data_IF_312593504702
#
_entry.id   IF_312593504702
#
_cell.length_a   1.000
_cell.length_b   1.000
_cell.length_c   1.000
_cell.angle_alpha   90.00
_cell.angle_beta   90.00
_cell.angle_gamma   90.00
#
_symmetry.space_group_name_H-M   'P 1'
#
loop_
_entity.id
_entity.type
_entity.pdbx_description
1 polymer ?
#
# COMPACT_ATOMS: atom_id res chain seq x y z
N UNK A 1 -22.69 -20.50 20.42
CA UNK A 1 -21.72 -21.35 19.53
C UNK A 1 -20.84 -21.47 18.00
N UNK A 2 -22.11 -20.86 17.88
CA UNK A 2 -21.93 -20.79 15.63
C UNK A 2 -20.84 -19.58 14.92
N UNK A 3 -20.71 -18.90 16.52
CA UNK A 3 -19.78 -17.83 16.15
C UNK A 3 -18.28 -18.00 15.75
N UNK A 4 -17.94 -19.16 16.65
CA UNK A 4 -16.05 -19.39 17.02
C UNK A 4 -16.29 -20.43 15.29
N UNK A 5 -17.10 -21.52 14.93
CA UNK A 5 -16.66 -21.48 13.57
C UNK A 5 -17.22 -20.92 12.40
N UNK A 6 -17.84 -19.84 12.66
CA UNK A 6 -18.20 -18.66 11.59
C UNK A 6 -16.64 -17.88 11.10
N UNK A 7 -15.99 -17.53 12.30
CA UNK A 7 -14.69 -17.13 12.39
C UNK A 7 -13.64 -17.80 11.97
N UNK A 8 -13.55 -19.08 11.80
CA UNK A 8 -13.00 -20.71 11.99
C UNK A 8 -12.80 -20.65 10.22
N UNK A 9 -14.15 -20.33 9.48
CA UNK A 9 -14.34 -20.43 8.40
C UNK A 9 -14.19 -19.00 7.43
N UNK A 10 -14.23 -18.09 7.85
CA UNK A 10 -13.43 -16.70 7.81
C UNK A 10 -12.13 -16.57 7.82
N UNK A 11 -11.24 -17.06 8.46
CA UNK A 11 -9.83 -17.24 8.58
C UNK A 11 -9.30 -18.22 7.91
N UNK A 12 -9.57 -19.42 7.49
CA UNK A 12 -9.17 -20.18 6.79
C UNK A 12 -9.68 -19.56 5.00
N UNK A 13 -10.45 -19.21 4.51
CA UNK A 13 -10.91 -18.17 3.78
C UNK A 13 -10.00 -17.59 3.20
N UNK A 14 -9.29 -16.56 4.13
CA UNK A 14 -8.76 -15.64 3.81
C UNK A 14 -7.24 -15.99 4.13
N UNK A 15 -6.76 -17.49 4.79
CA UNK A 15 -5.46 -18.22 4.35
C UNK A 15 -5.31 -18.51 3.09
N UNK A 16 -6.39 -19.56 2.42
CA UNK A 16 -7.07 -19.54 1.26
C UNK A 16 -6.17 -18.58 -0.15
N UNK A 17 -7.14 -17.19 -0.14
CA UNK A 17 -7.13 -16.38 -0.90
C UNK A 17 -5.59 -15.16 -0.54
N UNK A 18 -4.74 -15.34 0.26
CA UNK A 18 -4.07 -14.96 1.02
C UNK A 18 -2.54 -15.83 0.33
N UNK A 19 -3.52 -16.79 -0.69
CA UNK A 19 -1.92 -17.79 -1.08
C UNK A 19 -0.80 -18.56 0.41
N UNK A 20 -1.13 -18.29 1.50
CA UNK A 20 -0.26 -18.82 2.26
C UNK A 20 -0.05 -19.98 2.61
N UNK A 21 -1.16 -21.05 2.37
CA UNK A 21 -1.50 -22.75 2.07
C UNK A 21 -1.69 -22.96 2.83
N UNK A 22 -2.80 -24.02 3.36
CA UNK A 22 -3.15 -24.41 4.67
C UNK A 22 -2.20 -25.67 4.83
N UNK A 23 -1.50 -25.86 6.21
CA UNK A 23 -0.62 -26.46 7.25
C UNK A 23 -0.87 -26.62 8.55
N UNK A 24 -0.81 -27.30 9.64
CA UNK A 24 -1.37 -27.40 10.92
C UNK A 24 -1.22 -25.76 11.39
N UNK A 25 0.04 -25.22 10.92
CA UNK A 25 0.70 -24.27 11.68
C UNK A 25 -0.53 -23.01 11.48
N UNK A 26 -0.52 -23.23 10.64
CA UNK A 26 -1.50 -22.07 9.73
C UNK A 26 -3.20 -22.22 10.27
N UNK A 27 -3.45 -23.47 10.39
CA UNK A 27 -4.75 -23.99 10.91
C UNK A 27 -5.01 -23.26 12.44
N UNK A 28 -3.61 -23.82 12.83
CA UNK A 28 -3.81 -23.05 14.37
C UNK A 28 -3.83 -22.11 14.80
N UNK A 29 -2.94 -21.16 14.01
CA UNK A 29 -3.19 -19.84 13.65
C UNK A 29 -4.36 -19.10 13.41
N UNK A 30 -5.41 -19.85 12.40
CA UNK A 30 -6.39 -19.50 11.99
C UNK A 30 -7.65 -19.89 13.19
N UNK A 31 -7.09 -20.67 13.99
CA UNK A 31 -8.78 -21.17 15.07
C UNK A 31 -7.94 -19.98 16.16
N UNK A 32 -7.09 -19.82 16.97
CA UNK A 32 -6.36 -18.64 17.13
C UNK A 32 -6.67 -17.07 16.88
N UNK A 33 -6.88 -16.85 16.06
CA UNK A 33 -7.45 -15.84 15.25
C UNK A 33 -8.90 -15.58 15.26
N UNK A 34 -9.27 -16.50 15.25
CA UNK A 34 -11.06 -16.93 15.18
C UNK A 34 -11.64 -16.80 16.55
N UNK A 35 -10.67 -17.56 17.34
CA UNK A 35 -10.86 -17.36 19.05
C UNK A 35 -11.30 -15.44 19.91
N UNK A 36 -9.77 -15.30 19.17
CA UNK A 36 -9.65 -13.67 19.37
C UNK A 36 -10.74 -12.71 18.68
N UNK A 37 -11.56 -13.50 17.52
CA UNK A 37 -12.62 -12.83 17.22
C UNK A 37 -14.05 -12.79 17.79
N UNK A 38 -13.79 -14.13 17.92
CA UNK A 38 -15.18 -14.31 19.19
C UNK A 38 -15.51 -13.64 20.63
N UNK A 39 -14.24 -13.28 21.11
CA UNK A 39 -14.30 -12.36 22.36
C UNK A 39 -15.17 -11.30 22.96
N UNK A 40 -15.68 -10.14 21.34
CA UNK A 40 -16.25 -9.40 21.98
C UNK A 40 -17.72 -10.07 22.16
N UNK A 41 -17.89 -11.07 21.40
CA UNK A 41 -19.66 -11.51 21.72
C UNK A 41 -19.86 -12.11 22.64
N UNK A 42 -18.58 -13.21 23.29
CA UNK A 42 -18.30 -13.88 24.87
C UNK A 42 -18.73 -12.47 25.94
N UNK A 43 -18.00 -11.35 25.41
CA UNK A 43 -17.53 -10.34 26.34
C UNK A 43 -19.01 -9.78 26.66
N UNK A 44 -19.56 -9.45 25.47
CA UNK A 44 -20.83 -8.95 25.65
C UNK A 44 -21.92 -9.78 25.81
N UNK A 45 -22.17 -10.56 26.13
CA UNK A 45 -23.24 -11.93 26.76
C UNK A 45 -22.90 -12.04 28.27
N UNK A 46 -21.44 -12.02 28.74
CA UNK A 46 -21.47 -12.22 30.19
C UNK A 46 -21.38 -10.66 30.79
N UNK A 47 -21.29 -9.79 30.13
CA UNK A 47 -21.23 -8.35 30.76
C UNK A 47 -22.73 -7.59 31.05
N UNK A 48 -23.38 -7.67 29.57
CA UNK A 48 -24.65 -6.97 29.59
C UNK A 48 -25.39 -6.85 30.33
N UNK A 49 -25.54 -7.98 31.39
CA UNK A 49 -26.71 -8.00 32.65
C UNK A 49 -26.19 -8.05 34.07
N UNK A 50 -24.92 -7.89 34.11
CA UNK A 50 -24.15 -7.23 34.92
C UNK A 50 -23.24 -5.99 35.50
N UNK A 51 -23.50 -5.39 34.06
CA UNK A 51 -22.89 -3.76 34.16
C UNK A 51 -24.11 -2.63 33.74
N UNK A 52 -24.21 -1.48 34.42
CA UNK A 52 -25.32 -0.45 33.94
C UNK A 52 -25.43 -0.51 32.59
N UNK A 53 -26.34 -0.02 32.15
CA UNK A 53 -26.81 0.06 30.81
C UNK A 53 -25.97 0.81 29.90
N UNK A 54 -25.49 1.98 30.16
CA UNK A 54 -24.60 2.70 29.53
C UNK A 54 -22.81 2.32 29.34
N UNK A 55 -22.71 1.48 30.78
CA UNK A 55 -21.40 0.61 30.82
C UNK A 55 -21.45 -0.19 29.75
N UNK A 56 -22.97 -0.96 29.91
CA UNK A 56 -23.04 -2.31 28.76
C UNK A 56 -22.75 -2.17 27.55
N UNK A 57 -23.11 -0.65 27.05
CA UNK A 57 -23.51 -0.45 25.65
C UNK A 57 -21.83 0.02 25.02
N UNK A 58 -20.93 -0.11 26.05
CA UNK A 58 -19.61 0.13 25.36
C UNK A 58 -18.80 -1.22 25.67
N UNK A 59 -19.27 -2.18 26.19
CA UNK A 59 -18.27 -3.68 26.31
C UNK A 59 -18.55 -4.56 25.28
N UNK A 60 -18.71 -4.47 24.42
CA UNK A 60 -18.63 -5.02 22.62
C UNK A 60 -18.13 -4.40 21.88
N UNK A 61 -17.65 -2.94 21.60
CA UNK A 61 -16.82 -1.92 21.11
C UNK A 61 -15.63 -1.84 21.31
N UNK A 62 -15.21 -1.98 23.43
CA UNK A 62 -14.36 -1.87 23.36
C UNK A 62 -13.59 -3.32 23.19
N UNK A 63 -14.19 -4.47 23.80
CA UNK A 63 -13.94 -5.72 23.32
C UNK A 63 -13.60 -6.22 21.85
N UNK A 64 -14.28 -5.65 20.99
CA UNK A 64 -13.74 -5.10 19.67
C UNK A 64 -12.58 -4.47 19.01
N UNK A 65 -12.29 -3.33 19.68
CA UNK A 65 -10.70 -2.92 19.81
C UNK A 65 -9.78 -3.37 20.53
N UNK A 66 -10.10 -4.29 21.44
CA UNK A 66 -9.09 -4.89 22.37
C UNK A 66 -8.71 -6.25 21.39
N UNK A 67 -9.50 -6.95 20.55
CA UNK A 67 -9.28 -7.90 19.92
C UNK A 67 -8.69 -7.87 18.83
N UNK A 68 -8.67 -6.51 18.11
CA UNK A 68 -7.80 -6.01 17.21
C UNK A 68 -6.83 -5.32 17.82
N UNK A 69 -6.28 -5.45 18.49
CA UNK A 69 -5.65 -4.52 19.65
C UNK A 69 -4.05 -6.08 19.42
N UNK A 70 -4.87 -7.14 20.33
CA UNK A 70 -4.09 -8.65 20.68
C UNK A 70 -3.74 -8.65 19.31
N UNK A 71 -4.54 -8.96 17.84
CA UNK A 71 -4.28 -9.77 16.93
C UNK A 71 -3.32 -8.80 16.04
N UNK A 72 -3.11 -7.24 16.15
CA UNK A 72 -2.20 -6.86 15.71
C UNK A 72 -0.66 -6.92 16.49
N UNK A 73 -0.51 -7.00 17.76
CA UNK A 73 0.23 -7.41 18.75
C UNK A 73 1.10 -8.68 18.79
N UNK A 74 0.13 -9.55 18.72
CA UNK A 74 0.57 -11.53 18.84
C UNK A 74 0.38 -11.55 17.49
N UNK A 75 -0.24 -11.22 16.81
CA UNK A 75 0.17 -12.30 15.41
C UNK A 75 0.86 -12.05 14.19
N UNK A 76 1.44 -12.77 13.29
CA UNK A 76 2.24 -12.23 12.77
C UNK A 76 1.81 -11.60 11.16
N UNK A 77 0.51 -10.90 11.12
CA UNK A 77 -0.63 -10.72 10.51
C UNK A 77 -0.88 -9.17 10.60
N UNK A 78 0.24 -8.55 11.88
CA UNK A 78 -0.07 -6.90 11.74
C UNK A 78 -1.60 -6.93 11.74
N UNK A 79 -1.93 -5.18 11.07
CA UNK A 79 -2.81 -4.74 10.56
C UNK A 79 -3.71 -5.64 9.54
N UNK A 80 -2.84 -6.40 8.81
CA UNK A 80 -2.99 -7.12 7.42
C UNK A 80 -4.36 -7.95 7.77
N UNK A 81 -4.60 -8.55 8.73
CA UNK A 81 -5.90 -9.42 9.02
C UNK A 81 -6.23 -8.83 10.10
N UNK A 82 -7.97 -8.89 10.51
CA UNK A 82 -8.53 -8.55 11.39
C UNK A 82 -8.74 -7.03 11.60
N UNK A 83 -8.39 -5.56 11.23
CA UNK A 83 -8.24 -4.64 11.86
C UNK A 83 -9.24 -4.19 10.80
N UNK A 84 -10.51 -3.30 11.14
CA UNK A 84 -11.75 -2.52 10.32
C UNK A 84 -11.76 -1.52 9.86
N UNK A 85 -10.34 -1.00 11.01
CA UNK A 85 -9.45 0.57 10.15
C UNK A 85 -9.42 0.79 8.99
N UNK A 86 -9.10 -0.35 8.04
CA UNK A 86 -8.59 -0.30 7.06
C UNK A 86 -9.50 0.05 5.68
N UNK A 87 -10.76 -0.38 6.15
CA UNK A 87 -12.27 0.20 5.33
C UNK A 87 -12.41 1.24 4.94
N UNK A 88 -12.14 1.97 6.23
CA UNK A 88 -12.31 3.46 6.11
C UNK A 88 -11.07 4.53 5.54
N UNK A 89 -10.22 3.73 4.65
CA UNK A 89 -9.12 4.71 4.40
C UNK A 89 -9.37 5.98 3.83
N UNK A 90 -10.44 6.13 3.34
CA UNK A 90 -11.00 7.08 2.01
C UNK A 90 -11.57 8.38 3.12
N UNK A 91 -11.80 7.86 4.44
CA UNK A 91 -12.44 8.81 5.40
C UNK A 91 -11.63 9.72 5.93
N UNK A 92 -11.00 10.66 5.64
CA UNK A 92 -9.85 11.76 6.06
C UNK A 92 -10.11 12.21 7.53
N UNK A 93 -11.61 12.90 6.91
CA UNK A 93 -12.04 13.60 8.73
C UNK A 93 -12.32 12.02 9.61
N UNK A 94 -12.77 10.46 9.87
CA UNK A 94 -12.39 10.07 10.59
C UNK A 94 -11.24 9.41 10.88
N UNK A 95 -10.30 9.26 10.02
CA UNK A 95 -9.07 8.97 10.06
C UNK A 95 -8.35 9.79 11.05
N UNK A 96 -8.60 11.13 11.26
CA UNK A 96 -7.42 12.08 12.38
C UNK A 96 -7.60 11.30 13.79
N UNK A 97 -8.77 10.33 14.44
CA UNK A 97 -8.78 9.81 15.47
C UNK A 97 -7.72 9.01 15.66
N UNK A 98 -7.12 8.06 14.57
CA UNK A 98 -5.87 7.05 14.65
C UNK A 98 -5.00 7.83 15.43
N UNK A 99 -4.32 9.47 15.70
CA UNK A 99 -3.64 9.80 15.81
C UNK A 99 -3.38 9.78 17.62
N UNK A 100 -4.97 9.65 18.19
CA UNK A 100 -5.15 9.44 19.58
C UNK A 100 -5.33 8.01 19.91
N UNK A 101 -6.15 7.22 19.34
CA UNK A 101 -6.60 6.25 20.07
C UNK A 101 -5.48 4.86 19.13
N UNK A 102 -4.83 4.94 18.09
CA UNK A 102 -4.35 3.93 17.21
C UNK A 102 -5.97 3.54 15.85
N UNK A 103 -5.51 2.84 14.94
CA UNK A 103 -6.45 2.51 14.37
C UNK A 103 -7.61 1.98 15.13
N UNK A 104 -7.51 1.05 16.25
CA UNK A 104 -8.73 0.59 17.12
C UNK A 104 -9.52 0.85 17.54
N UNK A 105 -9.73 2.46 17.21
CA UNK A 105 -10.73 3.55 17.64
C UNK A 105 -11.54 3.71 16.61
N UNK A 106 -11.03 3.90 15.52
CA UNK A 106 -11.94 3.00 13.86
C UNK A 106 -12.96 1.67 14.18
N UNK A 107 -12.39 0.77 14.93
CA UNK A 107 -12.83 -0.89 14.85
C UNK A 107 -14.04 -0.69 16.21
N UNK A 108 -13.33 0.22 17.27
CA UNK A 108 -14.52 0.86 18.26
C UNK A 108 -15.70 1.32 17.66
N UNK A 109 -15.68 2.28 16.56
CA UNK A 109 -16.99 3.16 16.22
C UNK A 109 -17.52 2.14 15.57
N UNK A 110 -16.80 1.03 14.53
CA UNK A 110 -17.64 0.32 13.76
C UNK A 110 -18.65 -0.53 14.73
N UNK A 111 -18.20 -1.36 15.52
CA UNK A 111 -18.54 -2.03 16.88
C UNK A 111 -19.63 -0.63 17.23
N UNK A 112 -19.33 -0.45 17.83
CA UNK A 112 -20.28 1.14 18.67
C UNK A 112 -21.36 1.50 17.74
N UNK A 113 -21.59 1.39 16.54
CA UNK A 113 -22.40 1.71 15.50
C UNK A 113 -23.45 -0.24 15.70
N UNK A 114 -23.09 -0.97 15.33
CA UNK A 114 -23.17 -2.34 14.78
C UNK A 114 -24.22 -3.06 16.24
N UNK A 115 -23.43 -2.26 18.00
CA UNK A 115 -23.88 -2.68 18.73
C UNK A 115 -25.60 -1.79 19.22
N UNK A 116 -25.24 -0.68 18.53
CA UNK A 116 -26.42 0.27 19.19
C UNK A 116 -27.28 0.02 18.23
N UNK A 117 -27.27 -0.14 16.83
CA UNK A 117 -28.22 -0.75 15.69
C UNK A 117 -28.95 -1.92 16.24
N UNK A 118 -28.27 -2.95 16.66
CA UNK A 118 -28.75 -3.93 17.77
C UNK A 118 -29.68 -3.97 18.58
N UNK A 119 -28.88 -3.69 19.62
CA UNK A 119 -29.65 -2.58 20.50
C UNK A 119 -31.61 -1.94 20.15
N UNK A 120 -31.20 -0.97 19.64
CA UNK A 120 -32.74 -0.48 19.44
C UNK A 120 -33.70 -1.46 18.40
N UNK A 121 -33.14 -2.27 17.70
CA UNK A 121 -33.81 -3.27 16.91
C UNK A 121 -34.62 -4.21 18.12
N UNK A 122 -34.30 -5.25 19.03
CA UNK A 122 -34.68 -5.20 20.23
C UNK A 122 -35.52 -4.57 21.09
N UNK A 123 -34.81 -3.26 21.72
CA UNK A 123 -35.70 -2.30 22.23
C UNK A 123 -35.20 -1.06 21.78
N UNK A 124 -37.07 -0.96 21.28
CA UNK A 124 -36.87 0.51 20.56
C UNK A 124 -36.10 1.68 21.52
N UNK A 125 -35.21 1.96 21.29
CA UNK A 125 -35.17 3.75 21.81
C UNK A 125 -33.74 4.47 21.39
N UNK A 126 -34.05 5.47 21.21
CA UNK A 126 -33.44 6.82 20.09
C UNK A 126 -32.48 7.08 21.52
N UNK A 127 -32.54 6.88 22.69
CA UNK A 127 -31.42 7.39 23.38
C UNK A 127 -30.04 6.94 23.06
N UNK A 128 -29.92 5.69 23.00
CA UNK A 128 -28.37 4.92 22.18
C UNK A 128 -28.16 5.54 21.27
N UNK A 129 -29.10 5.52 20.09
CA UNK A 129 -28.87 5.98 18.93
C UNK A 129 -27.93 7.82 19.37
N UNK A 130 -28.48 8.82 19.93
CA UNK A 130 -28.32 9.95 19.76
C UNK A 130 -26.75 10.40 20.37
N UNK A 131 -26.74 9.42 21.76
CA UNK A 131 -25.32 9.14 22.15
C UNK A 131 -24.29 8.96 21.22
N UNK A 132 -24.55 7.69 20.31
CA UNK A 132 -23.51 7.81 19.23
C UNK A 132 -23.37 8.33 18.18
N UNK A 133 -24.40 8.81 18.03
CA UNK A 133 -24.49 10.16 16.59
C UNK A 133 -23.61 11.28 17.37
N UNK A 134 -23.87 11.88 18.46
CA UNK A 134 -23.19 12.46 19.28
C UNK A 134 -21.58 12.37 19.41
N UNK A 135 -21.52 11.29 19.69
CA UNK A 135 -19.88 10.70 20.19
C UNK A 135 -19.39 10.69 18.04
N UNK A 136 -19.78 10.13 16.67
CA UNK A 136 -19.38 9.82 15.78
C UNK A 136 -19.09 11.62 15.05
N UNK A 137 -20.40 12.53 15.24
CA UNK A 137 -20.13 13.75 15.22
C UNK A 137 -19.05 14.42 15.76
N UNK A 138 -18.90 14.15 17.09
CA UNK A 138 -17.51 14.85 17.72
C UNK A 138 -16.24 14.46 16.76
N UNK A 139 -16.25 12.98 16.27
CA UNK A 139 -14.94 12.45 15.48
C UNK A 139 -14.68 13.36 14.39
N UNK A 140 -15.76 13.26 13.46
CA UNK A 140 -15.71 13.54 12.20
C UNK A 140 -15.17 15.01 12.35
N UNK A 141 -16.17 15.87 12.92
CA UNK A 141 -16.04 17.62 13.31
C UNK A 141 -14.84 18.02 13.36
N UNK A 142 -14.13 17.28 14.86
CA UNK A 142 -13.34 17.41 15.25
C UNK A 142 -11.93 17.08 14.13
N UNK A 143 -11.95 16.29 13.92
CA UNK A 143 -11.02 15.57 12.29
C UNK A 143 -11.14 16.45 11.01
N UNK A 144 -12.87 17.03 10.80
CA UNK A 144 -12.84 17.88 9.72
C UNK A 144 -12.10 19.26 9.96
N UNK A 145 -12.14 19.70 11.33
CA UNK A 145 -11.65 20.82 11.55
C UNK A 145 -10.08 20.67 11.53
N UNK A 146 -9.49 19.99 12.51
CA UNK A 146 -8.09 19.61 12.55
C UNK A 146 -7.37 20.10 10.77
N UNK A 147 -8.33 18.76 10.06
CA UNK A 147 -7.70 19.60 8.18
C UNK A 147 -7.84 20.65 7.81
N UNK A 148 -9.15 21.27 8.02
CA UNK A 148 -9.45 23.02 8.00
C UNK A 148 -8.24 23.62 8.71
N UNK A 149 -8.00 23.55 9.70
CA UNK A 149 -7.47 24.76 10.47
C UNK A 149 -6.17 24.79 10.89
N UNK A 150 -5.53 23.17 10.19
CA UNK A 150 -3.97 23.06 10.70
C UNK A 150 -3.27 22.61 9.51
N UNK A 151 -3.54 23.64 8.49
CA UNK A 151 -2.96 23.31 6.93
C UNK A 151 -0.94 23.63 7.26
N UNK A 152 -0.44 22.71 6.28
CA UNK A 152 0.82 22.32 6.87
C UNK A 152 1.63 23.65 6.33
N UNK A 153 2.28 24.48 7.23
CA UNK A 153 3.03 25.66 6.98
C UNK A 153 4.56 24.94 6.94
N UNK A 154 5.08 24.04 6.79
CA UNK A 154 5.99 23.36 6.42
C UNK A 154 6.48 23.56 5.14
N UNK A 155 7.89 23.97 5.09
CA UNK A 155 8.48 23.78 3.09
C UNK A 155 8.57 22.42 2.77
N UNK A 156 7.37 22.42 1.53
CA UNK A 156 7.45 21.42 0.87
C UNK A 156 8.41 20.72 0.17
N UNK A 157 9.06 19.51 0.03
CA UNK A 157 9.91 18.77 -0.59
C UNK A 157 9.69 17.98 -2.06
N UNK A 158 10.11 17.97 -3.03
CA UNK A 158 9.59 17.17 -3.80
C UNK A 158 10.37 15.83 -4.10
N UNK A 159 9.43 14.76 -4.16
CA UNK A 159 10.05 13.04 -3.90
C UNK A 159 9.32 12.63 -5.10
N UNK A 160 9.96 11.96 -5.87
CA UNK A 160 9.95 11.07 -6.91
C UNK A 160 9.87 8.88 -6.34
N UNK A 161 9.12 8.90 -6.48
CA UNK A 161 8.23 6.99 -6.82
C UNK A 161 9.27 6.66 -8.31
N UNK A 162 10.40 5.75 -8.44
CA UNK A 162 10.46 5.73 -9.94
C UNK A 162 10.25 3.76 -9.43
N UNK A 163 10.12 3.57 -11.14
CA UNK A 163 9.69 1.60 -11.31
C UNK A 163 10.89 1.54 -12.69
N UNK A 164 10.93 0.20 -12.76
CA UNK A 164 11.81 -0.04 -13.76
C UNK A 164 10.86 -0.25 -14.77
N UNK A 165 10.93 -0.05 -16.40
CA UNK A 165 10.24 -0.13 -17.39
C UNK A 165 9.51 -2.21 -17.61
N UNK A 166 8.50 -2.14 -17.34
CA UNK A 166 7.47 -3.34 -17.78
C UNK A 166 8.15 -4.18 -18.57
N UNK A 167 8.91 -3.74 -19.73
CA UNK A 167 9.59 -4.61 -20.20
C UNK A 167 10.84 -5.41 -19.86
N UNK A 168 11.45 -4.64 -19.16
CA UNK A 168 12.76 -5.22 -18.90
C UNK A 168 12.58 -5.86 -17.66
N UNK A 169 11.34 -5.59 -16.03
CA UNK A 169 10.97 -6.40 -15.81
C UNK A 169 10.65 -7.38 -15.74
N UNK A 170 9.70 -8.07 -16.89
CA UNK A 170 9.26 -8.88 -17.61
C UNK A 170 10.40 -10.12 -18.12
N UNK A 171 11.01 -9.25 -18.88
CA UNK A 171 12.61 -9.83 -19.38
C UNK A 171 13.29 -10.57 -18.13
N UNK A 172 13.52 -9.78 -16.73
CA UNK A 172 13.95 -10.28 -15.43
C UNK A 172 13.42 -11.41 -14.87
N UNK A 173 11.91 -11.01 -14.40
CA UNK A 173 11.42 -12.38 -14.33
C UNK A 173 11.03 -13.78 -15.16
N UNK A 174 11.47 -13.53 -16.32
CA UNK A 174 11.08 -14.45 -17.60
C UNK A 174 12.92 -14.89 -17.35
N UNK A 175 13.96 -14.48 -17.44
CA UNK A 175 14.97 -15.55 -16.75
C UNK A 175 15.32 -15.87 -15.57
N UNK A 176 14.62 -15.11 -14.63
CA UNK A 176 14.94 -15.77 -13.72
C UNK A 176 14.23 -17.07 -13.01
N UNK A 177 13.02 -16.93 -14.00
CA UNK A 177 11.92 -18.20 -13.77
C UNK A 177 12.37 -19.44 -14.78
N UNK A 178 13.92 -19.43 -15.65
CA UNK A 178 14.28 -20.16 -16.05
C UNK A 178 15.68 -21.23 -14.88
N UNK A 179 15.99 -20.69 -13.55
CA UNK A 179 16.92 -21.19 -13.06
C UNK A 179 16.04 -22.01 -12.33
N UNK A 180 16.57 -23.47 -12.09
CA UNK A 180 15.90 -24.48 -11.21
C UNK A 180 16.76 -24.05 -9.62
N UNK A 181 15.84 -24.09 -8.64
CA UNK A 181 16.40 -24.45 -7.20
C UNK A 181 15.96 -22.88 -6.80
N UNK A 182 15.06 -22.25 -7.07
CA UNK A 182 14.63 -20.98 -6.53
C UNK A 182 16.04 -20.06 -6.51
N UNK A 183 15.43 -19.06 -5.12
CA UNK A 183 16.44 -18.49 -4.67
C UNK A 183 17.88 -18.85 -4.33
N UNK A 184 18.31 -20.22 -3.75
CA UNK A 184 19.25 -20.69 -3.95
C UNK A 184 19.98 -21.02 -5.07
N UNK A 185 19.45 -21.19 -5.80
CA UNK A 185 19.70 -21.49 -7.48
C UNK A 185 20.33 -20.35 -7.72
N UNK A 186 19.16 -19.17 -8.14
CA UNK A 186 19.72 -18.23 -8.30
C UNK A 186 21.21 -17.28 -7.87
N UNK A 187 21.12 -17.87 -6.76
CA UNK A 187 22.40 -16.65 -5.64
C UNK A 187 23.34 -17.94 -6.51
N UNK A 188 23.53 -18.93 -6.86
CA UNK A 188 24.66 -20.09 -7.31
C UNK A 188 24.12 -19.89 -8.93
N UNK A 189 23.39 -19.25 -9.49
CA UNK A 189 23.77 -19.39 -10.92
C UNK A 189 25.04 -18.77 -11.73
N UNK A 190 25.45 -19.06 -12.39
CA UNK A 190 26.50 -18.16 -13.35
C UNK A 190 26.11 -16.92 -13.74
N UNK A 191 27.80 -15.79 -13.03
CA UNK A 191 27.21 -14.75 -14.07
C UNK A 191 26.25 -14.15 -15.12
N UNK A 192 26.64 -14.60 -16.09
CA UNK A 192 26.50 -14.85 -17.35
C UNK A 192 24.82 -14.83 -17.73
N UNK A 193 24.60 -15.28 -16.98
CA UNK A 193 23.23 -16.05 -17.06
C UNK A 193 22.14 -15.15 -16.09
N UNK A 194 22.59 -14.60 -15.25
CA UNK A 194 21.60 -13.90 -14.60
C UNK A 194 21.85 -12.02 -14.59
N UNK A 195 23.39 -11.90 -14.97
CA UNK A 195 23.44 -10.47 -14.08
C UNK A 195 23.27 -9.32 -15.20
N UNK A 196 23.22 -9.70 -17.33
CA UNK A 196 22.52 -8.98 -17.82
C UNK A 196 21.68 -8.43 -17.73
N UNK A 197 20.37 -9.10 -17.02
CA UNK A 197 18.76 -9.16 -16.75
C UNK A 197 18.39 -7.96 -15.46
N UNK A 198 19.56 -8.59 -14.52
CA UNK A 198 19.59 -7.81 -13.39
C UNK A 198 20.42 -6.55 -13.40
N UNK A 199 21.54 -6.31 -14.26
CA UNK A 199 21.69 -5.01 -14.66
C UNK A 199 21.28 -4.04 -15.55
N UNK A 200 20.03 -4.62 -16.72
CA UNK A 200 18.98 -3.96 -16.81
C UNK A 200 18.23 -3.57 -16.54
N UNK A 201 17.75 -3.38 -15.16
CA UNK A 201 16.83 -3.29 -13.84
C UNK A 201 17.80 -2.13 -13.41
N UNK A 202 18.51 -2.38 -13.24
CA UNK A 202 19.31 -1.08 -12.47
C UNK A 202 19.80 -0.04 -13.31
N UNK A 203 20.29 -0.09 -14.72
CA UNK A 203 20.38 0.78 -15.37
C UNK A 203 19.15 1.76 -15.35
N UNK A 204 18.07 1.48 -15.94
CA UNK A 204 16.54 1.53 -16.30
C UNK A 204 16.59 2.10 -14.97
N UNK A 205 16.36 2.14 -13.62
CA UNK A 205 15.92 3.06 -12.06
C UNK A 205 16.75 4.24 -12.58
N UNK A 206 18.32 3.87 -12.43
CA UNK A 206 19.36 5.17 -12.63
C UNK A 206 19.08 6.05 -13.64
N UNK A 207 18.92 5.65 -14.87
CA UNK A 207 18.43 6.28 -15.98
C UNK A 207 16.67 7.33 -15.73
N UNK A 208 15.90 6.44 -14.35
CA UNK A 208 14.91 7.41 -14.09
C UNK A 208 15.16 8.32 -13.29
N UNK A 209 16.40 7.82 -12.10
CA UNK A 209 16.63 8.96 -11.33
C UNK A 209 17.04 9.60 -11.53
N UNK A 210 17.89 10.03 -12.69
CA UNK A 210 18.34 11.29 -13.15
C UNK A 210 17.14 12.18 -14.11
N UNK A 211 16.40 11.11 -14.54
CA UNK A 211 15.79 12.11 -15.37
C UNK A 211 14.57 13.05 -14.30
N UNK A 212 14.26 12.19 -12.67
CA UNK A 212 13.13 13.04 -12.18
C UNK A 212 13.93 14.01 -11.02
N UNK A 213 15.28 13.55 -11.04
CA UNK A 213 16.58 14.70 -10.08
C UNK A 213 16.45 15.82 -10.92
N UNK A 214 16.43 15.63 -12.37
CA UNK A 214 16.52 16.70 -13.69
C UNK A 214 15.08 17.54 -13.48
N UNK A 215 14.00 16.69 -13.02
CA UNK A 215 12.47 17.67 -12.97
C UNK A 215 12.49 18.44 -11.65
N UNK A 216 13.54 17.78 -10.59
CA UNK A 216 14.00 18.47 -9.39
C UNK A 216 13.50 18.05 -8.13
N UNK A 217 13.26 16.64 -8.43
CA UNK A 217 13.08 15.48 -7.27
C UNK A 217 14.49 15.97 -6.55
N UNK A 218 13.96 15.87 -4.74
CA UNK A 218 15.54 16.05 -4.09
C UNK A 218 15.33 14.49 -3.33
N UNK A 219 14.12 13.91 -3.14
CA UNK A 219 14.03 12.42 -2.61
C UNK A 219 14.12 11.62 -3.77
N UNK A 220 14.45 10.27 -4.38
CA UNK A 220 13.81 9.57 -5.11
C UNK A 220 13.77 8.64 -4.22
N UNK A 221 12.88 7.14 -4.38
CA UNK A 221 13.04 5.96 -4.10
C UNK A 221 13.09 5.08 -4.88
N UNK A 222 13.08 3.93 -4.94
CA UNK A 222 12.91 2.72 -6.21
C UNK A 222 11.84 1.94 -5.29
N UNK A 223 11.83 1.05 -5.68
CA UNK A 223 10.79 0.15 -5.15
C UNK A 223 11.33 -1.31 -4.30
N UNK A 224 10.61 -1.90 -3.62
CA UNK A 224 10.84 -3.24 -2.39
C UNK A 224 11.24 -4.14 -4.09
N UNK A 225 12.44 -4.99 -3.25
CA UNK A 225 13.10 -5.77 -4.48
C UNK A 225 13.32 -5.00 -6.26
N UNK A 226 13.20 -3.60 -6.38
CA UNK A 226 13.23 -3.11 -7.42
C UNK A 226 14.89 -3.55 -8.39
N UNK A 227 15.93 -3.53 -7.22
CA UNK A 227 17.14 -4.07 -7.91
C UNK A 227 17.33 -5.49 -7.39
N UNK A 228 17.95 -6.31 -8.02
CA UNK A 228 17.81 -8.15 -8.01
C UNK A 228 19.54 -8.26 -8.21
N UNK A 229 20.00 -8.41 -7.40
CA UNK A 229 21.40 -9.04 -6.93
C UNK A 229 22.21 -10.18 -6.42
N UNK A 230 22.84 -11.13 -6.90
CA UNK A 230 22.99 -11.89 -6.03
C UNK A 230 25.00 -11.59 -5.18
N UNK A 231 24.73 -11.99 -4.11
CA UNK A 231 25.48 -11.15 -2.80
C UNK A 231 26.92 -10.74 -2.98
N UNK A 232 27.49 -11.25 -4.26
CA UNK A 232 29.15 -11.35 -4.78
C UNK A 232 28.70 -9.67 -5.64
N UNK A 233 27.75 -9.40 -6.27
CA UNK A 233 28.00 -7.66 -6.89
C UNK A 233 26.78 -6.98 -5.70
N UNK A 234 26.36 -6.93 -4.47
CA UNK A 234 25.62 -6.37 -3.81
C UNK A 234 26.39 -5.18 -4.13
N UNK A 235 28.38 -4.90 -3.74
CA UNK A 235 28.52 -3.46 -3.19
C UNK A 235 28.71 -2.87 -4.75
N UNK A 236 28.73 -3.57 -5.54
CA UNK A 236 28.33 -3.03 -7.03
C UNK A 236 27.48 -2.17 -7.30
N UNK A 237 26.28 -2.58 -6.98
CA UNK A 237 25.10 -1.94 -7.16
C UNK A 237 24.67 -1.11 -6.26
N UNK A 238 25.61 -1.21 -4.96
CA UNK A 238 25.60 -0.08 -4.27
C UNK A 238 26.16 1.35 -4.25
N UNK A 239 27.63 0.63 -4.97
CA UNK A 239 28.13 2.33 -5.76
C UNK A 239 27.83 2.14 -6.86
N UNK A 240 26.80 1.84 -7.44
CA UNK A 240 26.45 2.35 -8.66
C UNK A 240 25.24 3.54 -8.75
N UNK A 241 24.52 2.90 -7.43
CA UNK A 241 23.47 4.19 -6.71
C UNK A 241 24.15 5.06 -5.95
N UNK A 242 25.51 5.14 -5.18
CA UNK A 242 26.18 6.30 -4.48
C UNK A 242 26.83 7.31 -5.30
N UNK A 243 27.18 6.90 -6.31
CA UNK A 243 27.71 7.65 -7.64
C UNK A 243 26.07 8.05 -8.45
N UNK A 244 25.43 7.51 -8.43
CA UNK A 244 24.30 8.36 -8.79
C UNK A 244 23.60 9.52 -8.17
N UNK A 245 23.34 9.21 -6.94
CA UNK A 245 23.09 10.06 -5.80
C UNK A 245 23.87 11.65 -5.73
N UNK A 246 25.54 11.26 -6.10
CA UNK A 246 26.24 12.27 -6.20
C UNK A 246 25.91 13.25 -7.02
N UNK A 247 25.55 12.47 -8.49
CA UNK A 247 25.50 12.87 -9.69
C UNK A 247 24.25 14.19 -10.04
N UNK A 248 23.26 13.31 -9.30
CA UNK A 248 21.60 13.63 -9.69
C UNK A 248 21.73 14.97 -7.97
N UNK A 249 22.48 15.07 -6.70
CA UNK A 249 22.35 15.40 -5.61
C UNK A 249 21.10 15.61 -5.01
N UNK A 250 21.00 14.34 -5.00
CA UNK A 250 19.66 13.87 -4.18
C UNK A 250 19.81 12.55 -3.15
N UNK A 251 19.01 12.81 -2.38
CA UNK A 251 18.87 11.87 -1.76
C UNK A 251 17.86 10.74 -2.29
N UNK A 252 18.90 9.30 -2.27
CA UNK A 252 18.09 7.80 -3.20
C UNK A 252 18.14 7.03 -2.32
N UNK A 253 16.92 6.58 -2.19
CA UNK A 253 16.42 5.13 -1.52
C UNK A 253 16.65 4.01 -2.84
N UNK A 254 17.43 3.32 -2.35
CA UNK A 254 17.52 2.04 -3.16
C UNK A 254 16.58 0.67 -2.30
N UNK A 255 15.61 0.14 -3.16
CA UNK A 255 15.50 -1.25 -2.43
C UNK A 255 16.15 -2.78 -3.31
N UNK A 256 16.57 -3.31 -2.96
CA UNK A 256 17.61 -4.39 -2.91
C UNK A 256 17.09 -5.98 -2.29
N UNK A 257 17.19 -6.78 -3.41
CA UNK A 257 16.73 -8.04 -3.49
C UNK A 257 18.29 -9.09 -3.73
N UNK A 258 18.82 -9.09 -2.31
CA UNK A 258 20.13 -9.92 -2.41
C UNK A 258 19.82 -11.21 -2.40
N UNK A 259 20.73 -12.00 -3.55
CA UNK A 259 20.79 -13.32 -3.41
C UNK A 259 21.69 -14.42 -2.36
N UNK A 260 21.51 -14.70 -1.76
CA UNK A 260 22.61 -15.65 -1.06
C UNK A 260 22.92 -17.23 -0.90
N UNK A 261 23.79 -17.69 -1.05
CA UNK A 261 24.11 -18.98 -0.87
C UNK A 261 23.83 -19.64 0.58
N UNK A 262 23.76 -19.05 1.37
CA UNK A 262 23.68 -18.85 3.01
C UNK A 262 22.28 -19.22 3.29
N UNK A 263 22.09 -20.81 3.47
CA UNK A 263 20.65 -21.08 3.94
C UNK A 263 20.17 -20.79 5.76
N UNK A 264 19.17 -21.06 5.41
CA UNK A 264 18.04 -21.23 4.67
C UNK A 264 17.69 -20.27 4.07
N UNK A 265 17.76 -19.06 4.43
CA UNK A 265 17.04 -17.91 3.94
C UNK A 265 17.43 -17.70 2.45
N UNK A 266 18.59 -17.66 2.02
CA UNK A 266 19.11 -17.79 0.60
C UNK A 266 18.70 -16.36 0.26
N UNK A 267 18.90 -15.39 0.89
CA UNK A 267 19.04 -13.88 0.79
C UNK A 267 18.29 -12.87 1.18
N UNK A 268 18.35 -11.78 1.32
CA UNK A 268 17.91 -10.92 2.34
C UNK A 268 17.22 -9.75 1.19
N UNK A 269 15.91 -8.60 1.70
CA UNK A 269 15.39 -7.81 1.20
C UNK A 269 15.67 -6.36 2.39
N UNK A 270 16.33 -5.44 1.16
CA UNK A 270 17.00 -4.47 2.10
C UNK A 270 16.32 -2.81 1.24
N UNK A 271 16.42 -2.17 2.12
CA UNK A 271 16.39 -0.84 1.49
C UNK A 271 17.32 0.39 2.05
N UNK A 272 18.20 0.69 1.30
CA UNK A 272 19.50 1.80 1.57
C UNK A 272 19.05 3.18 1.15
N UNK A 273 19.15 3.88 2.40
CA UNK A 273 19.19 5.43 1.95
C UNK A 273 20.27 5.80 1.98
N UNK A 274 20.69 6.40 0.57
CA UNK A 274 22.27 7.41 0.15
C UNK A 274 21.76 9.07 0.05
N UNK A 275 22.68 9.36 0.71
CA UNK A 275 22.88 11.18 0.89
C UNK A 275 23.21 11.71 -0.66
N UNK A 276 22.77 12.82 -0.95
CA UNK A 276 23.42 13.52 -1.88
C UNK A 276 25.18 13.64 -2.12
N UNK A 277 25.48 13.35 -1.09
CA UNK A 277 27.60 13.08 -1.23
C UNK A 277 27.70 11.68 -1.23
N UNK A 278 26.47 11.22 -1.45
CA UNK A 278 26.72 9.25 -1.56
C UNK A 278 27.37 8.14 -0.67
N UNK A 279 27.27 9.19 1.06
CA UNK A 279 26.99 8.25 1.78
C UNK A 279 25.98 7.40 2.03
N UNK A 280 26.46 6.21 2.37
CA UNK A 280 25.19 5.21 2.92
C UNK A 280 24.73 5.72 4.36
N UNK A 281 23.49 6.25 4.36
CA UNK A 281 22.95 6.62 5.72
C UNK A 281 22.26 5.79 6.81
N UNK A 282 21.20 4.60 5.77
CA UNK A 282 21.32 2.92 6.51
C UNK A 282 21.20 2.42 5.27
N UNK A 283 21.73 0.50 6.27
CA UNK A 283 21.09 -0.40 5.68
C UNK A 283 19.83 -0.83 6.41
N UNK A 284 18.88 -1.02 6.01
CA UNK A 284 17.88 -1.68 6.43
C UNK A 284 16.55 -2.41 6.17
N UNK A 285 17.03 -3.77 6.56
CA UNK A 285 16.75 -5.33 6.31
C UNK A 285 15.14 -5.73 6.88
N UNK A 286 13.93 -6.01 5.93
CA UNK A 286 13.13 -6.27 6.42
C UNK A 286 12.43 -6.85 7.63
N UNK A 287 11.83 -6.38 8.77
CA UNK A 287 11.96 -6.94 9.81
C UNK A 287 10.64 -7.75 9.58
N UNK A 288 10.07 -8.08 9.02
CA UNK A 288 8.41 -8.87 9.08
C UNK A 288 8.37 -9.28 7.66
N UNK A 289 8.99 -10.17 6.94
CA UNK A 289 9.02 -11.59 6.35
C UNK A 289 7.55 -11.81 6.05
N UNK A 290 6.81 -11.75 4.56
CA UNK A 290 5.37 -12.28 4.75
C UNK A 290 5.14 -13.69 4.88
N UNK A 291 4.50 -13.99 6.33
CA UNK A 291 4.56 -15.69 6.34
C UNK A 291 3.82 -16.47 5.37
N UNK A 292 4.61 -17.54 5.50
CA UNK A 292 4.53 -18.44 3.80
C UNK A 292 5.02 -17.55 2.69
N UNK A 293 5.30 -16.56 2.52
CA UNK A 293 5.53 -15.95 1.10
C UNK A 293 6.94 -15.77 0.44
N UNK A 294 7.43 -15.48 2.05
CA UNK A 294 8.96 -14.98 1.80
C UNK A 294 9.62 -15.44 3.20
N UNK A 295 11.10 -16.51 2.61
CA UNK A 295 11.92 -16.85 3.58
C UNK A 295 12.69 -16.09 3.88
N UNK A 296 13.04 -15.34 4.03
CA UNK A 296 14.29 -14.12 4.03
C UNK A 296 14.60 -14.11 5.52
N UNK A 297 15.62 -13.79 6.02
CA UNK A 297 16.05 -13.76 7.56
C UNK A 297 15.35 -12.16 7.88
N UNK A 298 14.40 -12.28 8.97
CA UNK A 298 14.07 -11.24 9.21
C UNK A 298 15.30 -10.23 10.07
N UNK A 299 15.01 -8.78 9.54
CA UNK A 299 16.08 -7.39 10.04
C UNK A 299 15.65 -7.95 11.74
N UNK A 300 16.46 -6.66 12.04
CA UNK A 300 16.45 -6.36 13.31
C UNK A 300 14.97 -5.77 14.17
N UNK A 301 13.91 -5.11 13.34
CA UNK A 301 13.17 -4.23 13.73
C UNK A 301 13.35 -2.77 13.99
N UNK A 302 14.72 -2.46 14.06
CA UNK A 302 15.05 -0.88 14.60
C UNK A 302 14.38 0.00 12.73
N UNK A 303 13.41 0.76 12.85
CA UNK A 303 13.50 1.93 12.23
C UNK A 303 14.22 2.94 12.11
N UNK A 304 15.08 2.92 10.88
CA UNK A 304 16.21 3.59 10.33
C UNK A 304 15.40 5.22 10.68
N UNK A 305 16.06 6.47 10.80
CA UNK A 305 15.65 7.94 11.04
C UNK A 305 17.21 8.47 10.95
N UNK A 306 17.38 9.17 9.56
CA UNK A 306 17.89 10.06 9.24
C UNK A 306 17.02 12.02 9.07
N UNK A 307 17.94 12.46 9.90
CA UNK A 307 17.77 13.93 9.76
C UNK A 307 18.23 14.57 8.62
N UNK A 308 17.79 14.85 7.74
CA UNK A 308 17.85 16.24 6.47
C UNK A 308 17.04 17.16 6.42
N UNK A 309 17.46 18.43 5.69
CA UNK A 309 17.67 19.10 5.45
C UNK A 309 15.72 19.92 4.83
N UNK A 310 15.29 18.50 5.11
CA UNK A 310 13.78 18.09 4.54
C UNK A 310 12.79 17.70 5.77
N UNK A 311 13.82 17.47 6.83
CA UNK A 311 12.92 16.88 8.04
C UNK A 311 13.95 15.43 8.16
N UNK A 312 12.98 14.37 9.28
CA UNK A 312 13.28 13.10 9.47
C UNK A 312 12.76 12.26 8.61
N UNK A 313 13.51 11.46 7.89
CA UNK A 313 13.55 10.31 7.05
C UNK A 313 13.14 9.24 7.62
N UNK A 314 12.59 8.52 7.54
CA UNK A 314 12.52 6.81 8.24
C UNK A 314 11.86 5.76 7.29
N UNK A 315 12.33 5.08 7.28
CA UNK A 315 11.92 3.84 6.37
C UNK A 315 12.00 2.32 6.76
N UNK A 316 10.76 1.69 5.95
CA UNK A 316 10.16 0.47 6.66
C UNK A 316 9.51 -0.23 5.07
N UNK A 317 9.73 -2.04 5.19
CA UNK A 317 9.62 -2.14 4.24
C UNK A 317 8.14 -2.91 3.69
N UNK A 318 7.20 -2.59 2.75
CA UNK A 318 6.32 -3.29 2.81
C UNK A 318 5.23 -3.79 3.93
N UNK A 319 5.50 -4.94 3.71
CA UNK A 319 4.35 -5.45 5.40
C UNK A 319 4.58 -5.28 6.45
N UNK A 320 5.68 -4.50 6.50
CA UNK A 320 6.72 -4.09 8.21
C UNK A 320 5.37 -2.72 8.95
N UNK A 321 4.80 -1.85 7.29
CA UNK A 321 3.69 -1.14 7.50
C UNK A 321 2.77 -1.64 8.13
N UNK A 322 2.16 -2.47 7.93
CA UNK A 322 1.03 -3.56 8.92
C UNK A 322 1.25 -3.14 10.24
N UNK A 323 2.37 -3.44 10.80
CA UNK A 323 3.04 -3.66 12.23
C UNK A 323 2.69 -2.00 13.07
N UNK A 324 2.02 -1.68 13.64
CA UNK A 324 1.83 -0.24 13.97
C UNK A 324 2.46 0.30 15.00
N UNK A 325 3.70 -0.46 15.33
CA UNK A 325 5.05 -0.04 16.36
C UNK A 325 6.31 0.33 15.35
N UNK A 326 5.72 -0.13 14.15
CA UNK A 326 7.18 0.39 13.16
C UNK A 326 6.64 1.92 12.59
N UNK A 327 5.51 1.42 12.88
CA UNK A 327 4.86 2.69 12.51
C UNK A 327 5.01 3.84 13.17
N UNK A 328 5.12 3.88 14.28
CA UNK A 328 4.78 4.74 15.50
C UNK A 328 6.42 5.33 15.60
N UNK A 329 7.18 5.52 14.22
CA UNK A 329 8.51 6.14 14.35
C UNK A 329 8.30 7.53 14.46
N UNK A 330 9.10 8.53 15.13
CA UNK A 330 8.89 9.95 15.03
C UNK A 330 9.60 10.10 13.41
N UNK A 331 8.74 10.40 12.66
CA UNK A 331 9.93 10.98 11.29
C UNK A 331 8.36 12.01 10.65
N UNK A 332 9.28 12.61 9.89
CA UNK A 332 8.42 13.95 8.79
C UNK A 332 7.84 13.56 7.80
N UNK A 333 8.93 12.60 7.18
CA UNK A 333 8.97 11.47 6.10
C UNK A 333 8.78 10.26 6.43
N UNK A 334 8.03 9.87 6.24
CA UNK A 334 8.07 7.96 6.23
C UNK A 334 7.82 6.98 4.61
N UNK A 335 9.32 6.57 4.54
CA UNK A 335 9.67 6.03 3.09
C UNK A 335 8.92 4.37 3.45
N UNK A 336 7.84 4.36 2.17
CA UNK A 336 7.37 2.44 2.55
C UNK A 336 7.65 1.97 0.78
N UNK A 337 8.82 1.33 0.53
CA UNK A 337 8.77 0.82 -0.76
C UNK A 337 8.13 -0.57 -0.77
N UNK A 338 7.81 -0.89 -1.44
CA UNK A 338 6.80 -2.05 -2.03
C UNK A 338 6.89 -2.20 -3.70
N UNK A 339 6.76 -3.77 -3.85
CA UNK A 339 6.75 -4.41 -5.27
C UNK A 339 5.55 -3.38 -6.10
N UNK A 340 6.25 -3.30 -7.10
CA UNK A 340 5.17 -2.81 -8.46
C UNK A 340 3.80 -3.76 -8.53
N UNK A 341 3.19 -3.62 -7.70
CA UNK A 341 1.60 -4.41 -8.41
C UNK A 341 1.19 -4.35 -9.84
N UNK A 342 1.21 -5.01 -10.63
CA UNK A 342 0.70 -5.66 -12.20
C UNK A 342 -0.68 -5.62 -11.54
N UNK A 343 -1.62 -4.76 -11.86
CA UNK A 343 -3.03 -4.67 -12.07
C UNK A 343 -3.67 -3.81 -12.17
N UNK A 344 -3.23 -2.35 -11.96
CA UNK A 344 -4.24 -1.18 -12.19
C UNK A 344 -4.09 -0.67 -13.60
N UNK A 345 -5.36 -1.26 -14.08
CA UNK A 345 -5.98 -1.01 -15.45
C UNK A 345 -7.08 0.18 -14.33
N UNK A 346 -7.10 1.34 -14.71
CA UNK A 346 -8.15 2.16 -14.66
C UNK A 346 -9.48 1.64 -15.00
N UNK A 347 -10.24 0.70 -14.04
CA UNK A 347 -11.93 0.27 -14.83
C UNK A 347 -12.72 1.67 -14.41
N UNK A 348 -13.33 2.14 -15.43
CA UNK A 348 -14.42 2.33 -15.20
C UNK A 348 -15.68 2.35 -14.12
N UNK A 349 -16.00 3.03 -12.80
CA UNK A 349 -17.00 2.72 -12.13
C UNK A 349 -17.94 1.50 -12.59
N UNK A 350 -17.84 0.10 -11.97
CA UNK A 350 -19.03 -0.54 -11.81
C UNK A 350 -18.98 -1.84 -11.19
N UNK A 351 -19.32 -1.51 -9.83
CA UNK A 351 -19.85 -2.93 -8.85
C UNK A 351 -19.38 -3.89 -8.76
N UNK A 352 -18.51 -4.33 -7.46
CA UNK A 352 -19.03 -5.49 -6.55
C UNK A 352 -18.15 -6.75 -6.83
N UNK A 353 -16.48 -6.75 -6.59
CA UNK A 353 -15.49 -7.73 -6.31
C UNK A 353 -14.47 -7.75 -5.43
N UNK A 354 -13.72 -8.04 -4.62
CA UNK A 354 -12.93 -8.46 -3.74
C UNK A 354 -11.60 -8.34 -4.02
N UNK A 355 -11.09 -7.58 -4.85
CA UNK A 355 -9.62 -7.53 -5.10
C UNK A 355 -8.95 -7.00 -3.35
N UNK A 356 -7.76 -8.19 -3.68
CA UNK A 356 -7.21 -8.11 -2.57
C UNK A 356 -6.15 -7.22 -2.68
N UNK A 357 -6.79 -6.69 -0.91
CA UNK A 357 -6.33 -5.07 -0.80
C UNK A 357 -5.07 -4.73 -0.38
N UNK A 358 -3.63 -5.36 -0.96
CA UNK A 358 -2.68 -4.95 -0.60
C UNK A 358 -1.78 -3.47 -1.78
N UNK A 359 -2.59 -2.59 -2.56
CA UNK A 359 -1.55 -1.46 -3.49
C UNK A 359 -2.45 -0.24 -2.69
N UNK A 360 -3.65 -0.19 -2.29
CA UNK A 360 -3.79 0.99 -1.87
C UNK A 360 -3.41 2.21 -1.12
N UNK A 361 -3.26 1.33 -0.06
CA UNK A 361 -2.57 2.29 1.26
C UNK A 361 -1.35 2.70 0.90
N UNK A 362 -0.77 2.76 0.10
CA UNK A 362 0.44 3.32 -0.16
C UNK A 362 0.95 4.10 -1.66
N UNK A 363 -0.09 4.19 -2.32
CA UNK A 363 -0.11 4.93 -3.85
C UNK A 363 -0.36 6.68 -3.62
N UNK A 364 -0.66 7.00 -2.40
CA UNK A 364 -1.27 8.62 -1.69
C UNK A 364 -0.11 9.60 -1.83
N UNK A 365 0.76 9.41 -2.67
CA UNK A 365 1.86 10.45 -3.36
C UNK A 365 2.33 10.90 -4.54
N UNK A 366 1.69 10.33 -5.51
CA UNK A 366 2.31 10.56 -6.66
C UNK A 366 0.83 11.02 -7.66
N UNK A 367 0.66 12.38 -7.11
CA UNK A 367 -0.05 13.25 -8.21
C UNK A 367 0.37 13.98 -9.08
N UNK A 368 0.03 13.51 -10.72
CA UNK A 368 0.66 14.53 -12.11
C UNK A 368 -0.25 15.64 -11.68
N UNK A 369 -0.29 16.92 -11.94
CA UNK A 369 -0.74 18.10 -12.02
C UNK A 369 -2.04 18.22 -12.71
N UNK A 370 -2.96 18.57 -12.61
CA UNK A 370 -4.12 18.85 -13.28
C UNK A 370 -5.01 19.90 -12.94
N UNK A 371 -4.78 21.19 -13.88
CA UNK A 371 -5.42 22.19 -13.60
C UNK A 371 -6.32 22.60 -12.32
N UNK A 372 -6.01 23.52 -11.45
CA UNK A 372 -7.24 24.51 -10.92
C UNK A 372 -8.06 25.30 -11.56
N UNK A 373 -8.98 24.89 -11.96
CA UNK A 373 -10.01 26.11 -12.77
C UNK A 373 -10.67 26.45 -11.29
N UNK A 374 -10.19 28.36 -11.04
CA UNK A 374 -11.27 28.69 -10.34
C UNK A 374 -12.93 28.56 -10.68
N UNK A 375 -13.76 27.57 -9.93
CA UNK A 375 -14.74 28.58 -9.45
C UNK A 375 -15.19 29.87 -9.24
N UNK A 376 -15.22 30.90 -9.44
CA UNK A 376 -16.18 31.88 -9.08
C UNK A 376 -17.21 31.79 -8.54
N UNK A 377 -17.99 32.02 -7.84
CA UNK A 377 -19.54 32.11 -7.48
C UNK A 377 -19.62 33.08 -8.43
N UNK A 378 -21.24 32.90 -9.07
CA UNK A 378 -22.01 33.99 -9.64
C UNK A 378 -23.57 33.01 -9.55
N UNK A 379 -24.41 33.49 -8.81
CA UNK A 379 -25.29 33.23 -8.22
C UNK A 379 -26.66 33.07 -9.72
N UNK A 380 -28.08 32.56 -9.88
CA UNK A 380 -28.59 31.73 -11.11
C UNK A 380 -29.90 33.20 -11.68
N UNK A 381 -29.58 32.45 -12.80
CA UNK A 381 -31.18 32.59 -13.75
C UNK A 381 -30.91 33.04 -15.11
N UNK A 382 -31.83 32.74 -15.74
CA UNK A 382 -32.51 31.98 -16.24
C UNK A 382 -32.80 31.44 -17.53
N UNK A 383 -34.11 30.27 -18.11
CA UNK A 383 -34.19 29.46 -19.34
C UNK A 383 -34.69 30.12 -20.32
N UNK A 384 -33.85 29.23 -21.81
CA UNK A 384 -34.44 29.29 -22.46
C UNK A 384 -34.10 27.78 -23.15
N UNK A 385 -35.66 27.39 -24.15
CA UNK A 385 -35.86 26.26 -24.19
C UNK A 385 -35.27 26.33 -26.33
N UNK A 386 -35.04 24.76 -26.61
CA UNK A 386 -35.67 24.68 -28.40
C UNK A 386 -33.99 23.59 -28.95
N UNK A 387 -33.93 22.79 -29.22
CA UNK A 387 -34.87 21.83 -30.11
C UNK A 387 -34.46 21.94 -31.54
N UNK A 388 -33.99 20.97 -32.60
CA UNK A 388 -34.22 20.59 -34.12
C UNK A 388 -33.50 20.75 -35.28
N UNK A 389 -33.01 19.69 -35.70
CA UNK A 389 -32.21 19.10 -36.78
C UNK A 389 -32.03 19.84 -38.00
N UNK A 390 -30.96 18.88 -38.84
CA UNK A 390 -30.73 19.00 -40.15
C UNK A 390 -29.35 20.04 -40.39
N UNK A 391 -28.46 19.16 -40.99
CA UNK A 391 -28.08 18.81 -42.36
C UNK A 391 -27.84 19.83 -43.64
N UNK A 392 -26.87 19.44 -44.67
CA UNK A 392 -25.63 20.52 -44.72
C UNK A 392 -25.12 20.77 -45.98
N UNK A 393 -24.08 22.15 -46.26
CA UNK A 393 -23.73 22.19 -47.40
C UNK A 393 -22.51 23.00 -47.05
N UNK A 394 -21.18 23.07 -47.78
CA UNK A 394 -20.46 22.73 -49.36
C UNK A 394 -19.18 23.17 -49.52
N UNK A 395 -18.67 22.62 -50.21
CA UNK A 395 -17.40 22.50 -51.12
C UNK A 395 -15.89 23.12 -50.65
N UNK A 396 -14.59 22.60 -50.64
CA UNK A 396 -14.12 21.96 -52.08
C UNK A 396 -13.06 20.95 -51.95
N UNK A 397 -13.06 19.72 -52.40
CA UNK A 397 -12.33 19.50 -53.82
C UNK A 397 -11.00 19.71 -54.17
N UNK A 398 -10.02 18.97 -54.35
CA UNK A 398 -10.10 17.75 -55.33
C UNK A 398 -9.00 16.60 -55.26
N UNK A 399 -9.69 15.45 -55.42
CA UNK A 399 -8.48 14.10 -55.62
C UNK A 399 -8.69 13.38 -57.02
N UNK A 400 -8.50 13.46 -57.85
CA UNK A 400 -8.78 12.10 -59.51
C UNK A 400 -8.22 10.93 -59.13
N UNK A 401 -9.14 9.88 -59.73
CA UNK A 401 -8.51 8.77 -59.54
C UNK A 401 -9.06 8.40 -61.80
N UNK A 402 -7.68 7.89 -62.04
CA UNK A 402 -8.42 7.00 -63.07
C UNK A 402 -7.50 5.74 -62.80
N UNK A 403 -7.99 4.53 -63.45
CA UNK A 403 -7.78 3.23 -63.04
C UNK A 403 -7.67 2.69 -64.94
N UNK A 404 -6.52 1.95 -65.29
CA UNK A 404 -7.06 0.52 -66.46
C UNK A 404 -5.88 0.74 -67.16
N UNK A 405 -5.15 -0.43 -67.66
CA UNK A 405 -5.12 -1.02 -68.56
C UNK A 405 -4.29 -2.31 -68.12
N UNK A 406 -4.67 -3.89 -68.57
CA UNK A 406 -3.97 -5.27 -68.58
C UNK A 406 -2.70 -5.03 -68.97
N UNK A 407 -1.57 -6.17 -68.73
CA UNK A 407 -1.02 -7.17 -69.25
C UNK A 407 0.15 -7.81 -68.48
N UNK A 408 -0.24 -8.99 -68.18
CA UNK A 408 0.25 -10.41 -68.28
C UNK A 408 1.70 -10.58 -67.32
N UNK A 409 2.29 -11.66 -66.82
CA UNK A 409 3.30 -12.41 -66.39
C UNK A 409 4.25 -13.27 -67.73
N UNK A 410 5.37 -13.75 -67.28
CA UNK A 410 6.60 -13.95 -66.45
C UNK A 410 7.42 -13.50 -67.36
N UNK A 411 8.58 -13.60 -66.52
CA UNK A 411 10.16 -14.39 -67.16
C UNK A 411 11.29 -13.30 -67.98
N UNK A 412 11.77 -13.39 -67.62
CA UNK A 412 13.39 -13.53 -67.77
C UNK A 412 14.54 -13.51 -66.86
#
# INVERSE_FOLDING_TARGET
MWIWPAHIAAAVFWIQESAIGLNPVTAAGAAALAALQTLPFLADRLLVNRLRPAVAALAFPAAVAGGEFLITVLSPFGTAYGSLAVTQYGDLPLLQIISVTGSWGIGFLIAYFASTVNRIWERPSWRGGLVYGAVLLTVVLTGSARLAFSPSTSTTVRIAGVSPDRTVTDHLKTTLGRITGGSAGIAAAPASAVEPAMTAVENDLLASTRREAAAGAKIVVWPEEGVKTQEAHESAAIANAQEQARRSGVYLEIGLRVYSTTAPAYGRDEAILIDPAGKVLWTYQKAHPIPGSEKFTPGDGHVPVAVTPYGRIANVICYDADFPAMMRTRADIMLVPSPRLEGIRRRPHHEGEPASHRGRLLDGASGRGGRLDRLRQQGPGPRHHRLLHDRPTGHCGLRAHARRHHCLRPDR
#
